data_IF_149937114942
#
_entry.id   IF_149937114942
#
_cell.length_a   1.000
_cell.length_b   1.000
_cell.length_c   1.000
_cell.angle_alpha   90.00
_cell.angle_beta   90.00
_cell.angle_gamma   90.00
#
_symmetry.space_group_name_H-M   'P 1'
#
loop_
_entity.id
_entity.type
_entity.pdbx_description
1 polymer ?
#
# COMPACT_ATOMS: atom_id res chain seq x y z
N UNK A 1 17.37 -24.30 15.02
CA UNK A 1 17.72 -24.40 13.85
C UNK A 1 15.77 -24.42 13.48
N UNK A 2 14.86 -24.86 13.92
CA UNK A 2 13.57 -24.69 13.49
C UNK A 2 13.07 -23.07 13.32
N UNK A 3 13.25 -22.58 14.98
CA UNK A 3 12.88 -21.45 14.96
C UNK A 3 13.12 -19.94 13.95
N UNK A 4 14.33 -20.49 13.77
CA UNK A 4 14.70 -19.47 12.40
C UNK A 4 13.94 -19.63 11.24
N UNK A 5 13.85 -21.16 10.78
CA UNK A 5 12.91 -21.01 9.75
C UNK A 5 11.70 -20.41 9.95
N UNK A 6 10.95 -20.66 11.11
CA UNK A 6 9.77 -20.49 11.50
C UNK A 6 9.77 -18.56 11.17
N UNK A 7 11.14 -18.32 11.80
CA UNK A 7 11.29 -16.10 11.69
C UNK A 7 10.65 -16.06 10.42
N UNK A 8 12.11 -16.57 9.41
CA UNK A 8 12.03 -16.36 7.99
C UNK A 8 10.72 -16.50 6.95
N UNK A 9 9.89 -17.48 7.19
CA UNK A 9 8.50 -17.31 6.87
C UNK A 9 7.50 -16.44 7.40
N UNK A 10 7.68 -16.22 8.97
CA UNK A 10 6.61 -14.99 9.19
C UNK A 10 7.44 -13.90 7.89
N UNK A 11 8.23 -13.51 8.06
CA UNK A 11 8.92 -12.40 7.52
C UNK A 11 8.61 -12.38 6.02
N UNK A 12 9.02 -13.08 5.58
CA UNK A 12 8.55 -13.22 4.14
C UNK A 12 6.92 -13.37 3.92
N UNK A 13 6.31 -13.63 5.18
CA UNK A 13 5.05 -13.82 4.38
C UNK A 13 4.65 -11.79 4.82
N UNK A 14 5.17 -11.44 5.73
CA UNK A 14 4.93 -9.88 6.52
C UNK A 14 5.16 -8.79 4.99
N UNK A 15 6.29 -9.86 4.37
CA UNK A 15 6.42 -8.50 2.83
C UNK A 15 5.59 -8.93 2.20
N UNK A 16 4.94 -10.22 1.76
CA UNK A 16 4.14 -10.89 0.68
C UNK A 16 2.81 -9.95 1.05
N UNK A 17 2.05 -9.93 2.60
CA UNK A 17 1.28 -9.23 2.84
C UNK A 17 1.00 -7.30 2.63
N UNK A 18 2.08 -6.69 2.75
CA UNK A 18 2.37 -5.82 2.58
C UNK A 18 2.44 -4.97 1.14
N UNK A 19 3.28 -5.97 0.15
CA UNK A 19 3.09 -6.01 -1.09
C UNK A 19 2.05 -6.00 -1.63
N UNK A 20 1.54 -6.92 -1.64
CA UNK A 20 -0.45 -7.18 -1.99
C UNK A 20 -1.21 -5.69 -1.01
N UNK A 21 -0.90 -5.62 -0.05
CA UNK A 21 -1.84 -4.15 0.19
C UNK A 21 -1.73 -2.81 -0.55
N UNK A 22 -0.32 -2.58 -1.01
CA UNK A 22 -0.19 -1.44 -1.75
C UNK A 22 -0.91 -1.59 -3.06
N UNK A 23 -0.42 -2.70 -3.67
CA UNK A 23 -1.18 -3.11 -5.33
C UNK A 23 -2.63 -2.78 -5.14
N UNK A 24 -3.27 -3.23 -4.06
CA UNK A 24 -4.46 -2.93 -3.97
C UNK A 24 -4.65 -1.63 -3.68
N UNK A 25 -4.06 -1.20 -3.10
CA UNK A 25 -4.30 0.54 -2.71
C UNK A 25 -4.15 1.26 -3.93
N UNK A 26 -3.08 1.25 -4.55
CA UNK A 26 -2.85 1.50 -5.86
C UNK A 26 -4.21 1.48 -7.10
N UNK A 27 -4.52 0.02 -7.28
CA UNK A 27 -6.04 -0.67 -7.67
C UNK A 27 -6.63 0.07 -7.44
N UNK A 28 -6.87 0.61 -6.30
CA UNK A 28 -8.13 1.94 -6.06
C UNK A 28 -8.23 2.77 -6.39
N UNK A 29 -6.97 3.60 -6.35
CA UNK A 29 -6.71 4.89 -6.81
C UNK A 29 -6.81 5.09 -8.00
N UNK A 30 -7.23 4.25 -9.19
CA UNK A 30 -7.27 4.07 -10.87
C UNK A 30 -8.88 3.67 -11.16
N UNK A 31 -9.46 2.75 -10.22
CA UNK A 31 -10.72 1.92 -9.73
C UNK A 31 -12.06 3.41 -10.07
N UNK A 32 -11.76 4.22 -11.13
CA UNK A 32 -13.23 5.01 -11.24
C UNK A 32 -14.70 4.68 -11.17
N UNK A 33 -15.07 4.20 -9.94
CA UNK A 33 -16.35 3.57 -9.63
C UNK A 33 -17.11 2.27 -10.02
N UNK A 34 -16.04 1.40 -10.49
CA UNK A 34 -16.29 0.31 -10.46
C UNK A 34 -16.91 -0.67 -9.38
N UNK A 35 -17.78 -1.51 -9.74
CA UNK A 35 -18.87 -1.97 -8.84
C UNK A 35 -17.73 -3.27 -7.87
N UNK A 36 -16.37 -3.23 -8.49
CA UNK A 36 -14.97 -4.24 -8.15
C UNK A 36 -14.34 -3.66 -6.76
N UNK A 37 -14.22 -1.96 -6.44
CA UNK A 37 -13.57 -0.97 -5.74
C UNK A 37 -13.72 -2.00 -4.15
N UNK A 38 -14.98 -2.22 -3.69
CA UNK A 38 -15.50 -2.31 -2.88
C UNK A 38 -14.76 -3.99 -2.20
N UNK A 39 -14.78 -5.12 -2.61
CA UNK A 39 -14.02 -5.91 -2.67
C UNK A 39 -12.35 -5.87 -2.52
N UNK A 40 -12.07 -4.88 -3.50
CA UNK A 40 -10.40 -5.08 -3.26
C UNK A 40 -10.79 -3.70 -1.64
N UNK A 41 -11.48 -3.07 -1.72
CA UNK A 41 -11.08 -1.94 -0.12
C UNK A 41 -10.87 -3.17 0.79
N UNK A 42 -11.63 -3.92 0.70
CA UNK A 42 -12.19 -4.74 2.22
C UNK A 42 -10.86 -5.85 1.87
N UNK A 43 -10.16 -6.31 0.88
CA UNK A 43 -9.20 -7.50 1.38
C UNK A 43 -7.89 -6.36 1.36
N UNK A 44 -7.77 -5.21 1.26
CA UNK A 44 -6.75 -4.42 1.84
C UNK A 44 -7.20 -3.92 2.91
N UNK A 45 -7.82 -3.57 3.87
CA UNK A 45 -8.18 -3.66 5.13
C UNK A 45 -8.04 -5.15 5.89
N UNK A 46 -8.20 -5.90 5.16
CA UNK A 46 -7.63 -7.18 5.62
C UNK A 46 -6.18 -7.77 5.45
N UNK A 47 -5.68 -7.52 4.54
CA UNK A 47 -4.36 -7.68 4.75
C UNK A 47 -3.83 -6.68 5.66
N UNK A 48 -3.75 -5.13 5.79
CA UNK A 48 -3.23 -4.24 6.69
C UNK A 48 -3.55 -5.21 8.13
N UNK A 49 -4.80 -5.43 8.97
CA UNK A 49 -4.99 -5.92 9.92
C UNK A 49 -4.04 -7.34 9.98
N UNK A 50 -3.54 -7.95 9.60
CA UNK A 50 -2.40 -9.15 9.54
C UNK A 50 -1.04 -8.11 9.82
N UNK A 51 -0.71 -7.65 9.20
CA UNK A 51 0.60 -6.93 9.22
C UNK A 51 1.21 -6.41 11.05
N UNK A 52 2.73 -6.99 10.96
CA UNK A 52 3.31 -6.35 12.29
C UNK A 52 3.05 -5.14 12.14
N UNK A 53 3.30 -4.55 13.52
CA UNK A 53 3.60 -2.92 13.57
C UNK A 53 4.96 -2.77 12.59
N UNK A 54 6.25 -3.19 12.77
CA UNK A 54 7.48 -3.15 11.66
C UNK A 54 6.58 -2.72 10.40
N UNK A 55 5.80 -3.66 9.86
CA UNK A 55 5.22 -3.57 8.22
C UNK A 55 4.25 -2.76 8.35
N UNK A 56 3.28 -2.11 9.25
CA UNK A 56 2.42 -1.43 9.15
C UNK A 56 3.12 -0.16 9.04
N UNK A 57 4.54 0.23 10.03
CA UNK A 57 4.74 1.70 9.84
C UNK A 57 5.46 1.88 8.58
N UNK A 58 6.35 0.08 7.89
CA UNK A 58 6.74 0.49 6.44
C UNK A 58 5.30 0.74 5.53
N UNK A 59 4.65 0.21 5.84
CA UNK A 59 3.28 0.78 5.14
C UNK A 59 3.11 2.19 5.14
N UNK A 60 3.16 2.35 6.34
CA UNK A 60 2.63 4.63 6.44
C UNK A 60 3.62 5.27 6.15
N UNK A 61 5.40 4.76 5.84
CA UNK A 61 6.35 5.21 4.74
C UNK A 61 5.96 5.06 3.59
N UNK A 62 5.88 4.27 2.68
CA UNK A 62 5.43 3.79 1.56
C UNK A 62 4.32 5.08 0.97
N UNK A 63 3.17 5.12 1.93
CA UNK A 63 2.04 5.99 2.13
C UNK A 63 2.46 7.65 1.72
N UNK A 64 3.70 8.04 2.50
CA UNK A 64 3.78 9.19 2.71
C UNK A 64 4.77 9.83 1.24
N UNK A 65 5.34 8.90 0.92
CA UNK A 65 6.65 9.26 -0.37
C UNK A 65 5.71 8.95 -1.70
N UNK A 66 5.26 7.96 -1.47
CA UNK A 66 4.77 7.20 -3.07
C UNK A 66 3.03 7.72 -3.36
N UNK A 67 2.48 7.65 -2.56
CA UNK A 67 1.08 8.40 -2.96
C UNK A 67 0.77 10.08 -2.89
N UNK A 68 2.04 10.39 -2.56
CA UNK A 68 1.81 12.24 -2.82
C UNK A 68 2.04 12.45 -4.01
N UNK A 69 1.41 13.66 -4.23
CA UNK A 69 1.38 13.42 -5.95
C UNK A 69 2.28 14.56 -6.07
N UNK A 70 3.36 14.72 -7.71
CA UNK A 70 4.14 14.99 -7.90
C UNK A 70 4.58 16.66 -7.48
N UNK A 71 4.39 17.23 -6.52
CA UNK A 71 4.78 18.61 -6.79
C UNK A 71 5.01 19.79 -7.61
N UNK A 72 6.09 19.12 -8.00
CA UNK A 72 6.59 20.10 -9.16
C UNK A 72 5.64 19.77 -10.61
N UNK A 73 4.88 18.91 -10.51
CA UNK A 73 3.87 18.71 -11.60
C UNK A 73 2.61 19.22 -11.51
N UNK A 74 2.35 19.63 -9.73
CA UNK A 74 1.43 20.08 -9.26
C UNK A 74 1.96 21.70 -9.34
N UNK A 75 2.26 22.51 -9.35
CA UNK A 75 3.48 23.59 -9.35
C UNK A 75 2.80 23.78 -10.86
N UNK A 76 3.68 23.31 -11.82
CA UNK A 76 3.81 23.75 -13.49
C UNK A 76 1.82 24.02 -13.89
N UNK A 77 1.48 22.74 -13.46
CA UNK A 77 -0.09 22.78 -13.95
C UNK A 77 -0.80 23.84 -13.19
N UNK A 78 -0.89 24.35 -11.90
CA UNK A 78 -1.33 25.80 -11.40
C UNK A 78 -0.75 26.90 -12.24
N UNK A 79 0.75 27.36 -12.42
CA UNK A 79 0.93 28.11 -13.31
C UNK A 79 0.27 28.18 -14.55
N UNK A 80 -0.16 27.08 -15.38
CA UNK A 80 -0.18 26.91 -16.79
C UNK A 80 -1.70 27.03 -16.46
N UNK A 81 -2.51 26.74 -15.43
CA UNK A 81 -4.13 28.03 -15.81
C UNK A 81 -4.40 28.86 -15.68
N UNK A 82 -3.25 29.93 -15.23
CA UNK A 82 -3.26 31.44 -14.80
C UNK A 82 -2.98 32.05 -15.70
#
# INVERSE_FOLDING_TARGET
MFERLRQVRRDARQRSDLRGLLDDCRQLLTAHGESNSLVIAARAIERYARLSDDAAARFFEVLATDFDPDPGEVLRLAESYA
#
